data_IF_984238860586
#
_entry.id   IF_984238860586
#
_cell.length_a   1.000
_cell.length_b   1.000
_cell.length_c   1.000
_cell.angle_alpha   90.00
_cell.angle_beta   90.00
_cell.angle_gamma   90.00
#
_symmetry.space_group_name_H-M   'P 1'
#
loop_
_entity.id
_entity.type
_entity.pdbx_description
1 polymer ?
#
# COMPACT_ATOMS: atom_id res chain seq x y z
N UNK A 1 10.62 7.64 -14.69
CA UNK A 1 10.93 6.29 -14.40
C UNK A 1 9.36 6.15 -13.93
N UNK A 2 9.27 4.74 -13.31
CA UNK A 2 8.03 4.43 -12.85
C UNK A 2 8.50 4.73 -11.15
N UNK A 3 7.19 5.27 -10.17
CA UNK A 3 7.46 5.56 -8.98
C UNK A 3 7.40 3.97 -8.08
N UNK A 4 8.42 4.18 -7.79
CA UNK A 4 8.77 2.82 -6.36
C UNK A 4 8.39 2.68 -5.02
N UNK A 5 7.51 2.55 -4.46
CA UNK A 5 7.37 3.18 -2.99
C UNK A 5 6.47 1.52 -1.80
N UNK A 6 6.92 1.90 -1.08
CA UNK A 6 6.47 1.26 0.07
C UNK A 6 5.90 2.00 1.37
N UNK A 7 4.37 1.57 1.78
CA UNK A 7 3.64 2.06 2.16
C UNK A 7 2.81 1.13 3.88
N UNK A 8 2.95 1.86 4.77
CA UNK A 8 2.60 1.40 6.05
C UNK A 8 1.36 2.68 6.23
N UNK A 9 0.34 1.66 7.19
CA UNK A 9 -0.62 2.06 7.80
C UNK A 9 0.32 2.20 9.27
N UNK A 10 -0.68 3.06 10.07
CA UNK A 10 0.51 3.20 11.67
C UNK A 10 -0.57 3.23 12.72
N UNK A 11 -0.29 2.52 13.47
CA UNK A 11 -1.02 3.04 15.16
C UNK A 11 -0.39 4.48 15.42
N UNK A 12 -0.94 5.25 16.60
CA UNK A 12 -1.06 6.10 16.72
C UNK A 12 0.94 6.51 17.78
N UNK A 13 0.77 5.54 18.36
CA UNK A 13 2.11 5.77 18.93
C UNK A 13 3.33 5.41 18.43
N UNK A 14 3.27 4.95 17.11
CA UNK A 14 4.36 4.64 16.20
C UNK A 14 4.76 5.76 15.32
N UNK A 15 2.92 6.53 14.76
CA UNK A 15 3.19 7.71 13.98
C UNK A 15 4.08 9.18 14.87
N UNK A 16 3.28 8.85 16.37
CA UNK A 16 4.61 10.17 17.25
C UNK A 16 6.04 9.55 17.04
N UNK A 17 6.44 7.80 17.70
CA UNK A 17 7.82 8.04 17.76
C UNK A 17 8.20 8.14 16.00
N UNK A 18 7.42 7.74 14.75
CA UNK A 18 8.60 8.09 13.63
C UNK A 18 8.57 9.52 13.82
N UNK A 19 7.32 10.49 14.09
CA UNK A 19 7.93 11.72 13.81
C UNK A 19 8.71 12.13 15.18
N UNK A 20 8.82 11.75 16.09
CA UNK A 20 10.53 12.33 16.93
C UNK A 20 11.75 11.58 16.22
N UNK A 21 12.02 10.62 15.26
CA UNK A 21 12.86 9.99 14.69
C UNK A 21 12.95 10.60 13.47
N UNK A 22 12.10 11.17 13.02
CA UNK A 22 12.57 12.02 11.29
C UNK A 22 12.78 13.45 11.96
N UNK A 23 12.44 14.02 13.27
CA UNK A 23 12.83 15.67 13.49
C UNK A 23 14.39 15.24 14.10
N UNK A 24 14.93 14.21 13.96
CA UNK A 24 16.24 13.75 14.19
C UNK A 24 17.44 13.60 13.20
N UNK A 25 16.46 13.42 12.54
CA UNK A 25 17.39 12.97 11.24
C UNK A 25 17.26 13.99 10.10
N UNK A 26 16.63 15.24 10.30
CA UNK A 26 16.56 16.72 10.03
C UNK A 26 15.22 17.08 10.25
N UNK A 27 15.57 18.67 10.00
CA UNK A 27 14.02 19.40 9.67
C UNK A 27 13.17 19.06 8.53
N UNK A 28 12.06 18.20 8.99
CA UNK A 28 11.06 17.84 7.77
C UNK A 28 10.63 19.21 7.11
N UNK A 29 10.20 19.25 5.87
CA UNK A 29 9.04 19.91 5.22
C UNK A 29 7.70 19.35 5.67
N UNK A 30 7.06 20.85 5.63
CA UNK A 30 5.77 20.23 6.24
C UNK A 30 4.84 21.12 5.28
N UNK A 31 3.72 19.91 5.00
CA UNK A 31 2.72 20.40 3.93
C UNK A 31 1.08 20.28 4.37
N UNK A 32 -0.10 20.85 4.38
CA UNK A 32 -0.96 20.90 4.60
C UNK A 32 -1.83 20.64 3.62
N UNK A 33 -2.11 19.04 2.81
CA UNK A 33 -2.25 18.58 1.33
C UNK A 33 -3.74 18.58 1.80
N UNK A 34 -4.72 19.20 0.71
CA UNK A 34 -6.48 19.32 0.55
C UNK A 34 -6.86 18.49 -0.66
N UNK A 35 -7.02 17.02 -0.58
CA UNK A 35 -7.12 16.37 -2.05
C UNK A 35 -8.67 16.44 -2.25
N UNK A 36 -9.06 16.74 -3.44
CA UNK A 36 -9.98 16.31 -3.77
C UNK A 36 -10.14 15.39 -5.00
N UNK A 37 -10.43 13.69 -5.10
CA UNK A 37 -10.66 13.11 -6.60
C UNK A 37 -11.98 13.18 -6.75
N UNK A 38 -11.73 13.28 -8.33
CA UNK A 38 -13.07 13.29 -9.32
C UNK A 38 -13.13 12.48 -10.16
N UNK A 39 -14.20 12.20 -10.56
CA UNK A 39 -14.87 11.13 -11.39
C UNK A 39 -16.01 10.91 -11.95
N UNK A 40 -16.29 10.57 -13.16
CA UNK A 40 -17.89 10.35 -13.22
C UNK A 40 -18.87 9.65 -12.69
N UNK A 41 -20.13 10.16 -12.73
CA UNK A 41 -21.14 9.41 -11.61
C UNK A 41 -21.36 7.84 -11.64
N UNK A 42 -20.38 7.24 -12.75
CA UNK A 42 -20.58 5.83 -12.77
C UNK A 42 -18.95 5.27 -12.69
N UNK A 43 -18.04 5.91 -11.86
CA UNK A 43 -16.73 5.27 -12.13
C UNK A 43 -16.05 5.29 -13.11
N UNK A 44 -15.94 5.71 -13.56
CA UNK A 44 -15.43 5.21 -15.30
C UNK A 44 -13.94 5.45 -15.02
N UNK A 45 -13.43 6.57 -14.59
CA UNK A 45 -12.26 6.59 -14.58
C UNK A 45 -11.35 5.79 -13.40
N UNK A 46 -12.25 5.35 -12.31
CA UNK A 46 -11.57 3.82 -11.80
C UNK A 46 -11.52 2.99 -12.15
N UNK A 47 -12.61 2.55 -12.78
CA UNK A 47 -12.95 1.19 -13.86
C UNK A 47 -11.48 1.06 -14.55
N UNK A 48 -11.10 2.35 -15.11
CA UNK A 48 -10.35 2.26 -16.05
C UNK A 48 -8.65 2.10 -15.69
N UNK A 49 -8.82 1.85 -14.21
CA UNK A 49 -7.33 2.41 -13.57
C UNK A 49 -6.51 3.64 -13.24
N UNK A 50 -7.33 4.87 -13.53
CA UNK A 50 -7.10 5.93 -13.68
C UNK A 50 -7.70 6.85 -12.12
N UNK A 51 -6.96 7.82 -11.63
CA UNK A 51 -7.00 8.61 -10.59
C UNK A 51 -6.93 9.61 -10.85
N UNK A 52 -7.87 10.64 -11.18
CA UNK A 52 -7.58 11.89 -11.04
C UNK A 52 -8.03 12.92 -9.65
N UNK A 53 -7.38 14.02 -9.32
CA UNK A 53 -7.18 14.89 -8.30
C UNK A 53 -6.83 16.16 -7.88
N UNK A 54 -7.42 16.95 -7.53
CA UNK A 54 -6.90 18.51 -7.51
C UNK A 54 -6.88 18.58 -5.83
N UNK A 55 -5.38 19.09 -5.60
CA UNK A 55 -4.77 19.24 -4.76
C UNK A 55 -4.30 20.68 -4.34
N UNK A 56 -4.73 20.87 -3.54
CA UNK A 56 -4.21 22.73 -2.92
C UNK A 56 -3.13 22.06 -1.76
N UNK A 57 -1.99 22.51 -2.05
CA UNK A 57 -0.73 22.82 -1.04
C UNK A 57 -0.46 23.95 -0.58
N UNK A 58 -0.81 24.36 0.41
CA UNK A 58 -0.72 25.76 0.90
C UNK A 58 -1.70 26.85 0.21
N UNK A 59 -0.83 27.77 -1.05
CA UNK A 59 -1.62 28.76 -1.74
C UNK A 59 -1.93 28.04 -3.52
N UNK A 60 -1.02 26.67 -3.47
CA UNK A 60 -0.81 26.40 -5.00
C UNK A 60 -1.95 25.29 -4.98
N UNK A 61 -2.18 25.16 -6.16
CA UNK A 61 -3.45 23.87 -6.86
C UNK A 61 -2.71 23.06 -7.72
N UNK A 62 -2.70 21.92 -7.65
CA UNK A 62 -2.19 20.43 -8.67
C UNK A 62 -2.63 19.76 -9.23
N UNK A 63 -3.24 19.46 -10.21
CA UNK A 63 -4.18 18.74 -10.61
C UNK A 63 -2.77 17.46 -11.28
N UNK A 64 -3.15 16.55 -10.60
CA UNK A 64 -2.41 14.93 -10.41
C UNK A 64 -3.18 14.37 -11.59
N UNK A 65 -3.53 13.43 -13.01
CA UNK A 65 -3.67 11.68 -12.88
C UNK A 65 -2.38 11.07 -12.93
N UNK A 66 -2.90 10.18 -12.37
CA UNK A 66 -2.48 8.76 -12.30
C UNK A 66 -2.85 7.27 -12.88
N UNK A 67 -2.05 6.97 -13.66
CA UNK A 67 -2.48 5.73 -14.33
C UNK A 67 -2.42 4.17 -14.14
N UNK A 68 -2.96 3.73 -13.41
CA UNK A 68 -2.07 2.31 -13.07
C UNK A 68 -2.12 1.47 -13.78
N UNK A 69 -0.73 0.71 -14.64
CA UNK A 69 -0.54 0.03 -15.89
C UNK A 69 -0.17 -1.35 -15.28
N UNK A 70 -0.73 -2.47 -15.47
CA UNK A 70 0.05 -4.02 -15.04
C UNK A 70 1.16 -3.74 -16.08
N UNK A 71 2.14 -4.16 -15.78
CA UNK A 71 3.60 -4.15 -16.16
C UNK A 71 3.58 -6.33 -16.62
N UNK A 72 4.15 -6.49 -17.52
CA UNK A 72 4.19 -8.16 -17.62
C UNK A 72 4.23 -9.06 -16.85
N UNK A 73 5.09 -8.27 -15.73
CA UNK A 73 6.02 -8.77 -15.00
C UNK A 73 5.42 -9.14 -13.74
N UNK A 74 4.13 -8.50 -13.48
CA UNK A 74 3.55 -8.28 -12.12
C UNK A 74 3.32 -7.22 -11.26
N UNK A 75 4.72 -6.25 -11.67
CA UNK A 75 4.55 -5.00 -11.06
C UNK A 75 3.51 -3.87 -11.26
N UNK A 76 3.04 -3.63 -10.40
CA UNK A 76 2.19 -1.80 -11.23
C UNK A 76 3.26 -1.21 -11.01
N UNK A 77 3.32 -0.29 -12.54
CA UNK A 77 3.98 0.44 -12.76
C UNK A 77 2.55 1.64 -13.09
N UNK A 78 2.76 2.76 -12.47
CA UNK A 78 2.06 4.41 -12.68
C UNK A 78 2.87 4.92 -13.37
N UNK A 79 1.99 5.55 -14.34
CA UNK A 79 2.43 6.94 -15.24
C UNK A 79 1.76 7.86 -14.30
N UNK A 80 2.53 8.81 -13.95
CA UNK A 80 1.80 10.01 -13.10
C UNK A 80 2.15 11.28 -14.09
N UNK A 81 1.16 12.23 -14.16
CA UNK A 81 1.74 13.60 -14.45
C UNK A 81 0.62 14.72 -13.52
N UNK A 82 1.56 15.74 -13.21
CA UNK A 82 1.32 16.57 -12.44
C UNK A 82 1.02 18.10 -13.19
N UNK A 83 0.19 19.17 -13.00
CA UNK A 83 0.34 20.28 -13.36
C UNK A 83 -0.39 21.23 -12.47
N UNK A 84 0.28 22.34 -12.32
CA UNK A 84 0.22 23.47 -11.38
C UNK A 84 -1.21 24.59 -12.15
N UNK A 85 -2.36 24.47 -11.77
CA UNK A 85 -3.47 25.35 -12.27
C UNK A 85 -3.53 26.89 -11.52
N UNK A 86 -4.18 27.36 -11.72
CA UNK A 86 -4.39 28.82 -11.20
C UNK A 86 -5.74 29.29 -9.98
N UNK A 87 -6.04 27.49 -10.04
CA UNK A 87 -7.29 27.88 -8.89
C UNK A 87 -8.19 26.33 -8.84
N UNK A 88 -8.74 26.08 -7.96
CA UNK A 88 -8.84 24.84 -7.83
C UNK A 88 -9.74 23.64 -8.08
N UNK A 89 -10.24 23.81 -9.82
CA UNK A 89 -11.30 23.14 -10.43
C UNK A 89 -10.38 22.44 -11.51
N UNK A 90 -10.41 21.23 -11.62
CA UNK A 90 -10.19 20.43 -12.48
C UNK A 90 -10.45 20.82 -14.48
N UNK A 91 -9.38 20.80 -14.75
CA UNK A 91 -9.04 20.79 -16.25
C UNK A 91 -8.38 19.69 -16.49
N UNK A 92 -8.98 18.91 -17.47
CA UNK A 92 -8.39 17.36 -17.97
C UNK A 92 -7.79 17.89 -19.46
N UNK A 93 -8.09 19.31 -20.27
CA UNK A 93 -7.05 19.62 -20.92
C UNK A 93 -5.81 20.03 -20.73
N UNK A 94 -5.97 20.31 -19.32
CA UNK A 94 -3.85 21.02 -18.84
C UNK A 94 -3.56 19.81 -18.54
N UNK A 95 -3.66 18.81 -18.92
CA UNK A 95 -3.06 17.64 -18.26
C UNK A 95 -1.74 17.15 -19.11
N UNK A 96 -0.74 17.58 -19.70
CA UNK A 96 0.72 18.00 -19.63
C UNK A 96 1.01 16.57 -20.57
N UNK A 97 1.10 15.46 -20.63
CA UNK A 97 1.22 14.28 -21.54
C UNK A 97 -0.13 14.01 -22.25
N UNK A 98 0.66 14.02 -23.65
CA UNK A 98 -0.52 14.05 -24.72
C UNK A 98 -1.49 12.59 -24.39
N UNK A 99 -0.46 11.38 -24.11
CA UNK A 99 -1.54 10.23 -23.61
C UNK A 99 -2.00 9.77 -22.95
N UNK A 100 -1.44 10.32 -21.96
CA UNK A 100 -2.53 10.16 -20.26
C UNK A 100 -3.68 11.28 -20.66
N UNK A 101 -3.63 12.64 -21.51
CA UNK A 101 -4.71 13.66 -21.93
C UNK A 101 -5.59 12.59 -22.72
N UNK A 102 -5.64 12.45 -23.80
CA UNK A 102 -6.23 11.46 -24.44
C UNK A 102 -6.62 10.36 -24.16
N UNK A 103 -6.04 9.72 -22.77
CA UNK A 103 -6.71 8.73 -22.41
C UNK A 103 -7.52 8.83 -21.42
N UNK A 104 -7.30 9.74 -20.47
CA UNK A 104 -8.88 10.48 -19.51
C UNK A 104 -9.80 10.79 -20.28
N UNK A 105 -9.83 11.51 -21.44
CA UNK A 105 -10.73 12.55 -22.36
C UNK A 105 -11.62 11.50 -22.82
N UNK A 106 -10.79 10.10 -23.36
CA UNK A 106 -11.61 8.79 -24.08
C UNK A 106 -11.89 7.82 -23.03
N UNK A 107 -12.08 7.97 -21.76
CA UNK A 107 -12.79 7.52 -20.51
C UNK A 107 -13.88 8.16 -20.01
N UNK A 108 -14.11 9.44 -19.60
CA UNK A 108 -14.72 10.39 -19.35
C UNK A 108 -15.88 10.69 -20.76
N UNK A 109 -15.42 10.35 -22.04
CA UNK A 109 -16.38 11.62 -23.07
C UNK A 109 -16.73 12.98 -22.73
N UNK A 110 -17.83 12.92 -22.82
CA UNK A 110 -18.55 13.88 -22.73
C UNK A 110 -18.99 14.27 -20.94
N UNK A 111 -19.16 13.00 -20.47
CA UNK A 111 -19.83 12.84 -18.74
C UNK A 111 -19.01 13.58 -18.32
N UNK A 112 -19.97 14.51 -16.98
CA UNK A 112 -19.20 15.48 -16.16
C UNK A 112 -18.58 14.72 -14.60
N UNK A 113 -17.59 15.75 -14.48
CA UNK A 113 -16.76 15.13 -13.48
C UNK A 113 -17.26 15.61 -12.15
N UNK A 114 -17.54 14.63 -10.77
CA UNK A 114 -17.79 15.35 -9.60
C UNK A 114 -17.01 14.69 -8.55
N UNK A 115 -16.80 15.29 -7.24
CA UNK A 115 -15.76 15.32 -6.51
C UNK A 115 -16.73 13.78 -6.10
N UNK A 116 -15.58 12.62 -5.60
CA UNK A 116 -15.94 11.34 -5.07
C UNK A 116 -16.00 11.15 -3.40
N UNK A 117 -14.67 11.65 -3.25
CA UNK A 117 -14.11 11.74 -1.96
C UNK A 117 -12.80 13.00 -1.67
N UNK A 118 -12.60 13.28 -0.47
CA UNK A 118 -11.65 14.49 -0.58
C UNK A 118 -10.09 13.70 0.89
N UNK A 119 -9.16 14.24 0.77
CA UNK A 119 -8.67 14.11 2.05
C UNK A 119 -7.89 15.43 2.68
N UNK A 120 -7.55 15.24 3.87
CA UNK A 120 -6.99 16.40 4.80
C UNK A 120 -5.77 15.97 5.34
N UNK A 121 -4.58 16.04 4.74
CA UNK A 121 -3.26 15.32 5.22
C UNK A 121 -2.35 16.53 5.76
N UNK A 122 -2.25 15.87 6.90
CA UNK A 122 -0.49 16.83 7.24
C UNK A 122 0.62 16.25 7.17
N UNK A 123 1.49 16.51 6.18
CA UNK A 123 2.48 16.06 5.34
C UNK A 123 3.95 15.90 5.71
N UNK A 124 4.42 15.37 7.29
CA UNK A 124 6.39 15.64 7.36
C UNK A 124 7.04 15.00 6.56
N UNK A 125 7.92 15.35 5.63
CA UNK A 125 8.66 15.12 4.02
C UNK A 125 10.58 15.44 4.40
N UNK A 126 10.72 14.26 4.30
CA UNK A 126 12.03 14.68 4.49
C UNK A 126 13.26 13.37 3.18
N UNK A 127 14.22 14.11 2.39
CA UNK A 127 14.81 13.13 1.62
C UNK A 127 16.06 13.08 2.18
N UNK A 128 16.27 11.96 2.19
CA UNK A 128 17.67 11.62 2.70
C UNK A 128 18.14 10.51 2.01
N UNK A 129 20.08 10.22 1.79
CA UNK A 129 20.75 9.44 1.66
C UNK A 129 20.47 8.10 2.55
N UNK A 130 20.44 6.73 1.86
CA UNK A 130 20.21 5.40 2.11
C UNK A 130 21.29 4.76 1.95
N UNK A 131 21.04 3.66 2.17
CA UNK A 131 22.36 2.37 1.89
C UNK A 131 22.65 1.90 0.65
N UNK A 132 23.74 1.97 0.30
CA UNK A 132 24.13 1.36 -1.25
C UNK A 132 23.84 2.85 -2.13
N UNK A 133 24.21 3.98 -1.37
CA UNK A 133 24.03 5.38 -2.64
C UNK A 133 22.28 5.41 -2.82
N UNK A 134 21.37 4.85 -2.21
CA UNK A 134 20.16 5.19 -2.72
C UNK A 134 19.79 7.00 -2.31
N UNK A 135 18.69 7.47 -2.92
CA UNK A 135 18.34 8.21 -2.12
C UNK A 135 16.14 8.31 -1.77
N UNK A 136 16.02 7.96 -0.61
CA UNK A 136 14.98 8.00 -0.25
C UNK A 136 13.99 9.13 0.28
N UNK A 137 12.97 9.48 -0.13
CA UNK A 137 12.07 10.11 0.33
C UNK A 137 11.13 9.45 1.55
N UNK A 138 11.46 9.99 2.70
CA UNK A 138 10.24 9.36 3.89
C UNK A 138 9.44 10.60 3.75
N UNK A 139 7.84 10.35 3.66
CA UNK A 139 6.38 10.78 4.36
C UNK A 139 5.86 10.51 5.19
N UNK A 140 5.43 10.97 6.18
CA UNK A 140 4.60 10.72 7.37
C UNK A 140 3.44 11.70 7.38
N UNK A 141 2.30 10.48 6.98
CA UNK A 141 1.03 11.44 6.33
C UNK A 141 0.21 11.24 8.11
N UNK A 142 -0.32 12.63 8.43
CA UNK A 142 -1.60 12.52 9.84
C UNK A 142 -2.63 13.06 8.89
N UNK A 143 -4.24 12.63 9.66
CA UNK A 143 -5.25 13.23 8.46
C UNK A 143 -6.28 12.66 8.50
N UNK A 144 -6.97 12.66 7.34
CA UNK A 144 -8.11 11.94 7.28
C UNK A 144 -8.84 11.69 5.66
N UNK A 145 -9.46 10.79 5.45
CA UNK A 145 -10.20 10.51 4.28
C UNK A 145 -11.43 10.90 4.74
N UNK A 146 -12.60 11.48 3.58
CA UNK A 146 -13.58 11.79 3.87
C UNK A 146 -14.55 11.45 2.21
N UNK A 147 -15.84 11.12 2.65
CA UNK A 147 -16.91 10.95 1.62
C UNK A 147 -18.02 10.83 1.33
N UNK A 148 -18.52 11.89 1.40
CA UNK A 148 -20.12 12.33 2.24
C UNK A 148 -19.36 12.60 3.54
N UNK A 149 -20.84 11.90 4.23
CA UNK A 149 -20.98 12.10 6.20
C UNK A 149 -19.33 10.87 6.50
N UNK A 150 -19.08 10.15 5.50
CA UNK A 150 -17.79 8.85 6.18
C UNK A 150 -16.97 9.80 6.48
N UNK A 151 -16.17 9.60 7.37
CA UNK A 151 -14.53 9.72 7.76
C UNK A 151 -13.91 8.61 8.55
N UNK A 152 -12.68 8.77 7.81
CA UNK A 152 -11.55 7.61 8.86
C UNK A 152 -10.54 8.34 8.91
N UNK A 153 -10.01 8.19 10.10
CA UNK A 153 -8.09 8.43 10.20
C UNK A 153 -7.17 8.07 8.63
N UNK A 154 -6.19 8.96 8.82
CA UNK A 154 -5.08 8.63 7.86
C UNK A 154 -3.66 8.36 8.90
N UNK A 155 -3.25 7.49 8.48
CA UNK A 155 -2.07 7.68 9.51
C UNK A 155 -0.82 6.98 8.78
N UNK A 156 0.02 7.73 8.19
CA UNK A 156 0.59 6.49 6.90
C UNK A 156 2.52 6.58 7.32
N UNK A 157 2.64 5.93 6.89
CA UNK A 157 4.40 6.00 6.52
C UNK A 157 4.64 5.92 4.62
N UNK A 158 4.86 6.58 4.10
CA UNK A 158 5.53 6.52 2.67
C UNK A 158 7.14 6.75 2.78
N UNK A 159 7.84 5.42 1.76
CA UNK A 159 8.39 5.66 1.69
C UNK A 159 8.68 5.39 0.32
N UNK A 160 9.52 6.79 -0.54
CA UNK A 160 9.49 6.53 -1.72
C UNK A 160 10.98 6.26 -2.41
N UNK A 161 11.00 5.54 -3.51
CA UNK A 161 12.53 5.69 -4.24
C UNK A 161 13.39 6.50 -4.99
N UNK A 162 13.85 7.56 -4.72
CA UNK A 162 14.19 8.52 -5.77
C UNK A 162 15.46 7.90 -6.41
N UNK A 163 16.56 7.54 -6.15
CA UNK A 163 17.45 6.58 -6.85
C UNK A 163 18.22 5.85 -5.97
N UNK A 164 18.78 4.77 -6.99
CA UNK A 164 19.47 3.89 -6.17
C UNK A 164 18.73 2.51 -6.12
N UNK A 165 19.62 1.75 -5.28
CA UNK A 165 18.96 0.66 -5.07
C UNK A 165 17.41 0.08 -4.78
N UNK A 166 16.56 -0.49 -5.20
CA UNK A 166 15.04 -1.09 -4.52
C UNK A 166 15.78 -1.61 -3.00
N UNK A 167 16.83 -2.67 -2.50
CA UNK A 167 16.58 -2.94 -0.91
C UNK A 167 16.99 -2.08 -0.24
N UNK A 168 17.58 -0.76 -0.73
CA UNK A 168 17.53 0.33 0.52
C UNK A 168 16.37 0.63 1.04
N UNK A 169 15.31 0.90 -0.16
CA UNK A 169 13.84 1.06 0.54
C UNK A 169 13.46 -0.12 1.51
N UNK A 170 13.55 -1.70 1.71
CA UNK A 170 12.93 -2.21 2.83
C UNK A 170 14.35 -2.38 4.17
N UNK A 171 15.78 -2.00 3.49
CA UNK A 171 16.70 -1.96 5.04
C UNK A 171 15.99 -1.06 5.62
N UNK A 172 15.81 0.42 5.26
CA UNK A 172 15.52 1.63 5.85
C UNK A 172 13.97 1.36 6.27
N UNK A 173 12.96 0.66 5.77
CA UNK A 173 12.08 0.26 6.44
C UNK A 173 11.99 -0.23 7.52
N UNK A 174 12.91 -1.39 7.88
CA UNK A 174 13.41 -2.37 9.19
C UNK A 174 13.78 -1.47 9.87
N UNK A 175 14.89 -0.50 9.73
CA UNK A 175 15.42 0.58 10.52
C UNK A 175 14.58 1.43 11.25
N UNK A 176 13.32 2.11 10.40
CA UNK A 176 12.90 2.77 11.05
C UNK A 176 11.55 2.18 11.77
N UNK A 177 11.20 1.00 11.66
CA UNK A 177 10.18 0.21 12.53
C UNK A 177 10.91 -0.84 12.96
N UNK A 178 11.55 -0.98 14.06
CA UNK A 178 12.09 -2.30 14.65
C UNK A 178 11.52 -2.51 15.39
N UNK A 179 10.37 -2.22 16.13
CA UNK A 179 9.70 -2.63 16.97
C UNK A 179 8.46 -2.87 17.03
N UNK A 180 8.04 -3.04 14.71
CA UNK A 180 6.19 -3.31 14.71
C UNK A 180 5.22 -1.87 14.83
N UNK A 181 4.17 -2.08 14.64
CA UNK A 181 3.30 -1.37 14.64
C UNK A 181 3.20 -0.34 12.94
N UNK A 182 3.22 -1.13 12.41
CA UNK A 182 3.16 -0.75 11.41
C UNK A 182 2.78 -1.82 10.03
N UNK A 183 1.53 -1.43 9.55
CA UNK A 183 1.01 -2.70 8.59
C UNK A 183 1.33 -2.03 7.10
N UNK A 184 2.06 -2.93 6.02
CA UNK A 184 1.94 -2.63 4.66
C UNK A 184 0.62 -2.42 4.18
N UNK A 185 0.39 -1.30 3.15
CA UNK A 185 -0.88 -1.09 3.40
C UNK A 185 -0.80 -0.64 1.58
N UNK A 186 -1.76 -1.82 1.23
CA UNK A 186 -2.37 -2.16 -0.74
C UNK A 186 -3.34 -0.86 -0.64
N UNK A 187 -3.73 0.01 -0.12
CA UNK A 187 -4.75 0.83 -0.55
C UNK A 187 -3.90 2.14 -0.49
N UNK A 188 -4.25 2.74 -1.90
CA UNK A 188 -3.77 4.44 -2.33
C UNK A 188 -4.94 4.79 -0.88
N UNK A 189 -4.82 6.32 -0.77
CA UNK A 189 -5.58 6.89 -0.36
C UNK A 189 -7.01 7.18 -0.93
N UNK A 190 -6.61 7.31 -2.71
CA UNK A 190 -7.98 6.88 -3.23
C UNK A 190 -8.54 5.97 -3.18
N UNK A 191 -8.02 4.76 -3.09
CA UNK A 191 -8.78 3.15 -2.68
C UNK A 191 -9.61 3.66 -1.79
N UNK A 192 -8.97 4.05 -1.03
CA UNK A 192 -9.83 3.68 0.55
C UNK A 192 -10.98 5.14 0.56
N UNK A 193 -10.70 6.17 -0.64
CA UNK A 193 -12.18 6.91 -0.56
C UNK A 193 -13.21 6.79 -1.51
N UNK A 194 -12.69 6.01 -2.07
CA UNK A 194 -13.82 4.87 -3.00
C UNK A 194 -14.40 4.18 -2.32
N UNK A 195 -13.88 3.37 -1.63
CA UNK A 195 -14.14 2.22 -0.68
C UNK A 195 -15.53 2.87 0.63
N UNK A 196 -14.95 4.20 0.52
CA UNK A 196 -15.42 4.69 1.80
C UNK A 196 -17.06 5.37 1.49
N UNK A 197 -16.74 5.95 -0.20
CA UNK A 197 -17.68 6.34 -0.92
C UNK A 197 -18.61 5.13 -0.95
N UNK A 198 -18.36 3.88 -1.33
CA UNK A 198 -19.64 3.17 -1.12
C UNK A 198 -20.05 1.97 -0.32
N UNK A 199 -18.97 2.02 0.33
CA UNK A 199 -19.62 0.95 1.80
C UNK A 199 -19.58 1.98 3.23
N UNK A 200 -19.25 3.26 3.41
CA UNK A 200 -19.30 3.39 4.11
C UNK A 200 -17.43 3.43 5.10
N UNK A 201 -17.14 2.17 4.49
CA UNK A 201 -15.59 1.79 5.23
C UNK A 201 -14.47 2.11 4.24
N UNK A 202 -13.67 2.25 4.70
CA UNK A 202 -12.49 2.00 3.46
C UNK A 202 -11.70 0.50 3.86
N UNK A 203 -12.67 -0.36 4.58
CA UNK A 203 -12.12 -1.90 4.90
C UNK A 203 -12.53 -2.46 3.19
N UNK A 204 -11.53 -3.22 2.73
CA UNK A 204 -11.69 -3.93 1.40
C UNK A 204 -12.28 -4.93 1.96
N UNK A 205 -13.38 -4.73 0.52
CA UNK A 205 -14.45 -5.82 0.72
C UNK A 205 -14.22 -7.34 0.43
N UNK A 206 -14.20 -8.32 0.91
CA UNK A 206 -13.94 -9.52 1.05
C UNK A 206 -13.69 -10.50 2.42
N UNK A 207 -14.21 -12.02 2.01
CA UNK A 207 -14.24 -12.99 3.28
C UNK A 207 -12.20 -13.71 3.26
N UNK A 208 -12.07 -14.98 3.96
CA UNK A 208 -11.44 -15.70 3.65
C UNK A 208 -10.93 -15.89 2.51
N UNK A 209 -9.90 -15.44 2.17
CA UNK A 209 -8.80 -16.05 0.87
C UNK A 209 -8.51 -17.47 0.71
N UNK A 210 -9.02 -18.39 -0.11
CA UNK A 210 -8.25 -19.30 -0.91
C UNK A 210 -6.96 -19.02 -1.30
N UNK A 211 -6.10 -20.40 -1.49
CA UNK A 211 -5.16 -20.55 -2.88
C UNK A 211 -5.15 -20.48 -3.80
N UNK A 212 -5.04 -19.16 -4.59
CA UNK A 212 -4.84 -19.25 -6.49
C UNK A 212 -3.38 -19.87 -6.26
N UNK A 213 -3.45 -20.31 -8.01
CA UNK A 213 -2.35 -20.36 -9.24
C UNK A 213 -1.48 -19.22 -8.93
N UNK A 214 -0.56 -19.45 -8.64
CA UNK A 214 0.97 -18.28 -8.79
C UNK A 214 1.00 -18.05 -10.47
N UNK A 215 0.37 -18.98 -11.25
CA UNK A 215 0.97 -18.02 -12.88
C UNK A 215 2.07 -19.26 -13.52
N UNK A 216 2.46 -20.29 -12.61
CA UNK A 216 4.12 -20.87 -13.56
C UNK A 216 3.89 -20.79 -14.86
N UNK A 217 4.67 -20.62 -15.91
CA UNK A 217 4.52 -21.34 -16.71
C UNK A 217 5.51 -22.27 -17.36
N UNK A 218 5.76 -23.50 -17.97
CA UNK A 218 6.80 -24.18 -18.67
C UNK A 218 8.48 -23.59 -18.95
N UNK A 219 9.17 -24.19 -18.74
CA UNK A 219 10.15 -23.24 -18.73
C UNK A 219 10.48 -22.12 -18.38
N UNK A 220 10.29 -21.42 -17.41
CA UNK A 220 9.84 -20.08 -16.55
C UNK A 220 11.00 -20.77 -15.62
N UNK A 221 12.11 -19.06 -15.42
CA UNK A 221 13.41 -19.52 -14.69
C UNK A 221 13.47 -19.24 -13.05
N UNK A 222 13.77 -19.95 -12.53
CA UNK A 222 14.11 -20.24 -10.84
C UNK A 222 13.51 -18.48 -10.17
N UNK A 223 14.40 -17.52 -10.67
CA UNK A 223 13.62 -16.53 -9.95
C UNK A 223 12.71 -16.03 -10.00
N UNK A 224 12.03 -15.33 -11.54
CA UNK A 224 10.20 -15.02 -11.80
C UNK A 224 8.98 -16.14 -10.89
N UNK A 225 9.52 -17.60 -10.77
CA UNK A 225 8.93 -18.76 -10.39
C UNK A 225 8.65 -18.44 -8.99
N UNK A 226 9.75 -18.52 -8.48
CA UNK A 226 9.87 -17.30 -6.81
C UNK A 226 8.95 -16.92 -6.65
N UNK A 227 9.13 -15.51 -7.63
CA UNK A 227 8.65 -14.85 -7.29
C UNK A 227 7.53 -14.37 -7.14
N UNK A 228 6.61 -15.32 -8.43
CA UNK A 228 5.37 -15.42 -8.50
C UNK A 228 4.35 -15.97 -7.24
N UNK A 229 5.42 -17.21 -6.52
CA UNK A 229 4.85 -18.09 -5.65
C UNK A 229 4.93 -17.08 -4.53
N UNK A 230 6.10 -16.36 -3.98
CA UNK A 230 6.06 -15.82 -3.02
C UNK A 230 4.91 -14.63 -3.05
N UNK A 231 4.76 -14.10 -4.37
CA UNK A 231 4.29 -13.07 -4.11
C UNK A 231 2.40 -13.36 -3.86
N UNK A 232 1.88 -14.76 -4.41
CA UNK A 232 0.55 -14.83 -4.26
C UNK A 232 0.84 -15.45 -2.84
N UNK A 233 1.48 -16.37 -2.36
CA UNK A 233 1.43 -16.70 -0.57
C UNK A 233 1.41 -15.39 0.16
N UNK A 234 2.72 -14.10 -0.05
CA UNK A 234 2.26 -12.69 0.83
C UNK A 234 0.57 -12.72 0.72
N UNK A 235 0.46 -12.65 -0.55
CA UNK A 235 -1.62 -11.74 -0.54
C UNK A 235 -1.84 -12.68 -0.05
N UNK A 236 -2.00 -14.00 0.11
CA UNK A 236 -3.05 -15.02 1.12
C UNK A 236 -2.50 -14.90 2.13
N UNK A 237 -1.61 -14.75 2.66
CA UNK A 237 -1.38 -14.07 4.45
C UNK A 237 -1.86 -12.69 4.39
N UNK A 238 -1.49 -11.74 3.47
CA UNK A 238 -2.11 -10.35 4.14
C UNK A 238 -3.84 -10.12 4.11
N UNK A 239 -4.11 -11.15 3.02
CA UNK A 239 -5.89 -11.17 2.85
C UNK A 239 -6.58 -11.66 3.75
N UNK A 240 -6.02 -12.80 4.63
CA UNK A 240 -6.25 -13.75 5.57
C UNK A 240 -6.43 -12.48 6.97
N UNK A 241 -4.95 -12.01 7.33
CA UNK A 241 -4.81 -11.82 8.39
C UNK A 241 -6.00 -10.59 8.44
N UNK A 242 -5.88 -9.58 7.01
CA UNK A 242 -7.64 -8.36 7.17
C UNK A 242 -9.03 -9.05 7.59
N UNK A 243 -8.66 -10.30 7.07
CA UNK A 243 -10.47 -11.03 7.71
C UNK A 243 -10.22 -11.78 8.69
N UNK A 244 -9.29 -11.99 9.75
CA UNK A 244 -9.46 -12.10 11.11
C UNK A 244 -9.52 -11.30 11.82
N UNK A 245 -8.81 -9.89 11.50
CA UNK A 245 -9.28 -8.37 11.97
C UNK A 245 -10.36 -8.15 12.02
N UNK A 246 -11.25 -8.19 10.62
CA UNK A 246 -12.48 -8.37 10.93
C UNK A 246 -13.49 -9.07 11.69
N UNK A 247 -12.77 -10.23 11.75
CA UNK A 247 -13.24 -11.39 12.39
C UNK A 247 -15.11 -12.08 12.34
N UNK A 248 -15.46 -11.51 10.71
CA UNK A 248 -16.63 -11.79 10.62
C UNK A 248 -17.19 -13.58 10.43
N UNK A 249 -15.73 -13.94 9.61
CA UNK A 249 -15.93 -15.01 9.64
C UNK A 249 -14.70 -16.15 10.05
N UNK A 250 -15.41 -17.59 10.49
CA UNK A 250 -14.38 -18.35 11.43
C UNK A 250 -13.99 -18.72 10.56
N UNK A 251 -13.31 -18.88 9.13
CA UNK A 251 -12.77 -19.40 8.00
C UNK A 251 -11.61 -18.77 7.96
N UNK A 252 -11.17 -17.70 8.72
CA UNK A 252 -10.70 -16.57 8.76
C UNK A 252 -9.12 -17.08 8.98
N UNK A 253 -9.22 -17.52 10.43
CA UNK A 253 -8.15 -18.03 10.79
C UNK A 253 -7.51 -19.78 10.16
N UNK A 254 -8.05 -20.33 9.90
CA UNK A 254 -8.23 -21.80 8.73
C UNK A 254 -6.92 -21.19 7.76
N UNK A 255 -7.67 -20.36 7.23
CA UNK A 255 -7.24 -19.76 5.37
C UNK A 255 -5.83 -19.03 5.75
N UNK A 256 -5.74 -18.37 7.27
CA UNK A 256 -4.53 -17.87 7.97
C UNK A 256 -3.73 -19.05 7.69
N UNK A 257 -3.68 -20.06 8.54
CA UNK A 257 -2.91 -20.96 9.03
C UNK A 257 -2.45 -21.71 7.48
N UNK A 258 -3.30 -21.99 6.73
CA UNK A 258 -2.92 -22.93 5.48
C UNK A 258 -1.86 -21.76 4.69
N UNK A 259 -2.23 -20.42 4.82
CA UNK A 259 -1.87 -19.32 3.86
C UNK A 259 -0.03 -19.10 4.36
N UNK A 260 0.11 -19.20 5.69
CA UNK A 260 1.32 -19.58 6.50
C UNK A 260 2.35 -20.47 5.97
N UNK A 261 1.43 -21.38 6.16
CA UNK A 261 2.50 -22.88 5.76
C UNK A 261 2.94 -23.04 4.66
N UNK A 262 1.82 -22.64 3.39
CA UNK A 262 2.12 -22.38 2.16
C UNK A 262 3.76 -21.68 1.87
N UNK A 263 3.95 -20.28 2.36
CA UNK A 263 4.83 -19.65 2.56
C UNK A 263 6.46 -20.37 2.97
N UNK A 264 6.09 -20.44 4.61
CA UNK A 264 7.14 -21.45 5.08
C UNK A 264 8.03 -22.73 4.09
N UNK A 265 6.39 -23.61 3.24
CA UNK A 265 6.99 -24.18 2.00
C UNK A 265 7.72 -23.70 1.20
N UNK A 266 7.15 -22.55 0.65
CA UNK A 266 7.68 -21.86 -0.81
C UNK A 266 9.18 -21.04 0.01
N UNK A 267 9.33 -20.38 1.26
CA UNK A 267 11.07 -20.58 1.87
C UNK A 267 11.72 -21.74 1.81
N UNK A 268 11.25 -22.97 2.16
CA UNK A 268 12.40 -24.03 2.05
C UNK A 268 12.36 -24.14 0.69
N UNK A 269 11.86 -24.22 -0.44
CA UNK A 269 11.91 -24.78 -1.82
C UNK A 269 12.80 -23.97 -2.47
N UNK A 270 12.60 -22.75 -2.59
CA UNK A 270 13.22 -21.24 -2.91
C UNK A 270 14.20 -20.36 -2.49
N UNK A 271 13.99 -20.65 -0.78
CA UNK A 271 14.75 -20.05 -0.49
C UNK A 271 16.23 -20.48 -0.28
N UNK A 272 16.49 -21.98 -0.12
CA UNK A 272 17.38 -22.61 -0.14
C UNK A 272 18.28 -22.82 -1.73
N UNK A 273 17.32 -22.48 -2.52
CA UNK A 273 17.62 -22.32 -4.15
C UNK A 273 18.41 -20.89 -4.44
N UNK A 274 17.29 -20.13 -3.87
CA UNK A 274 17.84 -18.64 -4.33
C UNK A 274 18.80 -18.35 -2.85
N UNK A 275 19.43 -18.91 -1.93
CA UNK A 275 20.76 -18.59 -1.08
C UNK A 275 19.93 -17.57 0.14
N UNK A 276 18.65 -17.59 -0.57
CA UNK A 276 17.94 -16.16 0.84
C UNK A 276 18.97 -16.42 2.05
N UNK A 277 19.63 -14.93 2.61
CA UNK A 277 20.09 -14.90 3.62
C UNK A 277 18.86 -14.91 4.93
N UNK A 278 18.05 -14.96 5.09
CA UNK A 278 17.10 -14.76 6.42
C UNK A 278 16.03 -15.67 6.55
N UNK A 279 16.24 -16.70 5.73
CA UNK A 279 15.20 -18.01 5.16
C UNK A 279 14.32 -18.39 6.51
N UNK A 280 15.92 -18.91 7.24
CA UNK A 280 15.71 -19.29 8.42
C UNK A 280 14.61 -18.42 9.59
N UNK A 281 15.00 -17.34 9.62
CA UNK A 281 13.92 -16.05 10.53
C UNK A 281 12.91 -16.25 9.81
N UNK A 282 12.35 -16.11 8.95
CA UNK A 282 11.05 -16.22 7.92
C UNK A 282 10.67 -16.97 8.27
N UNK A 283 10.66 -18.24 8.00
CA UNK A 283 10.50 -19.70 7.96
C UNK A 283 9.88 -19.73 9.56
N UNK A 284 10.91 -19.57 10.35
CA UNK A 284 10.22 -19.89 11.68
C UNK A 284 9.10 -18.75 12.28
N UNK A 285 9.06 -17.38 11.74
CA UNK A 285 7.97 -16.86 12.03
C UNK A 285 6.84 -17.19 11.38
N UNK A 286 6.85 -17.46 9.89
CA UNK A 286 5.48 -17.90 9.35
C UNK A 286 5.15 -19.23 9.60
N UNK A 287 5.47 -19.90 10.17
CA UNK A 287 5.08 -21.47 11.34
C UNK A 287 4.70 -20.92 12.59
N UNK A 288 5.21 -19.75 12.98
CA UNK A 288 4.54 -19.34 14.21
C UNK A 288 3.25 -19.12 14.09
N UNK A 289 2.98 -17.90 13.42
CA UNK A 289 1.94 -17.22 12.66
C UNK A 289 0.87 -18.31 12.46
N UNK A 290 1.22 -19.43 11.89
CA UNK A 290 0.11 -20.64 11.38
C UNK A 290 0.11 -21.01 12.65
N UNK A 291 0.55 -21.67 14.11
CA UNK A 291 0.21 -22.13 14.98
C UNK A 291 -0.90 -21.15 15.81
N UNK A 292 -0.55 -19.93 15.64
CA UNK A 292 -1.79 -19.44 16.23
C UNK A 292 -2.55 -19.07 15.66
N UNK A 293 -2.49 -19.04 14.30
CA UNK A 293 -3.94 -19.25 13.32
C UNK A 293 -4.92 -20.70 13.82
N UNK A 294 -3.95 -21.68 13.75
CA UNK A 294 -4.56 -23.02 13.92
C UNK A 294 -5.07 -23.47 14.97
N UNK A 295 -4.13 -22.95 16.21
CA UNK A 295 -4.57 -23.32 17.52
C UNK A 295 -5.96 -22.70 17.98
N UNK A 296 -6.22 -21.14 18.05
CA UNK A 296 -6.66 -20.29 18.31
C UNK A 296 -8.26 -20.44 17.77
N UNK A 297 -9.46 -21.06 17.79
CA UNK A 297 -10.76 -20.92 18.24
C UNK A 297 -11.40 -19.59 18.52
N UNK A 298 -10.73 -18.96 19.61
CA UNK A 298 -10.76 -17.02 19.83
C UNK A 298 -10.46 -16.11 19.32
N UNK A 299 -11.28 -15.78 18.47
CA UNK A 299 -10.77 -14.56 17.47
C UNK A 299 -10.47 -13.63 18.13
N UNK A 300 -10.75 -12.90 19.11
CA UNK A 300 -10.32 -11.61 20.28
C UNK A 300 -8.97 -12.09 20.16
N UNK A 301 -8.63 -13.53 20.95
CA UNK A 301 -7.39 -13.67 21.21
C UNK A 301 -5.90 -14.13 20.12
N UNK A 302 -6.45 -14.29 18.65
CA UNK A 302 -5.97 -14.59 17.34
C UNK A 302 -5.42 -13.06 17.00
N UNK A 303 -6.70 -12.33 17.20
CA UNK A 303 -6.32 -10.82 16.96
C UNK A 303 -5.84 -10.08 18.05
N UNK A 304 -5.22 -10.22 19.30
CA UNK A 304 -4.07 -9.91 20.13
C UNK A 304 -2.91 -10.49 19.67
N UNK A 305 -2.83 -11.32 19.41
CA UNK A 305 -1.56 -12.48 18.33
C UNK A 305 -1.24 -11.36 17.12
N UNK A 306 -2.12 -11.26 16.11
CA UNK A 306 -1.51 -10.64 14.95
C UNK A 306 -1.39 -9.11 15.53
N UNK A 307 -1.90 -8.77 16.61
CA UNK A 307 -1.14 -6.96 16.76
C UNK A 307 0.15 -7.16 17.80
N UNK A 308 0.62 -8.27 17.72
CA UNK A 308 1.80 -8.57 18.71
C UNK A 308 3.21 -8.04 17.81
N UNK A 309 3.58 -7.28 18.25
CA UNK A 309 5.20 -6.42 17.98
C UNK A 309 5.93 -7.95 16.86
N UNK A 310 5.79 -9.04 17.14
CA UNK A 310 6.36 -10.40 16.06
C UNK A 310 5.76 -10.49 15.47
N UNK A 311 4.17 -10.36 15.18
CA UNK A 311 3.33 -10.78 14.00
C UNK A 311 3.95 -9.60 12.88
N UNK A 312 3.90 -8.50 13.32
CA UNK A 312 4.22 -7.21 12.67
C UNK A 312 5.53 -7.12 12.09
N UNK A 313 6.53 -7.32 12.98
CA UNK A 313 8.02 -7.61 12.22
C UNK A 313 8.14 -8.45 11.19
N UNK A 314 7.37 -9.68 11.32
CA UNK A 314 7.33 -10.43 10.25
C UNK A 314 6.69 -10.13 8.69
N UNK A 315 5.72 -9.04 9.19
CA UNK A 315 4.90 -8.59 7.58
C UNK A 315 6.12 -7.39 6.94
N UNK A 316 6.97 -7.51 8.10
CA UNK A 316 8.34 -6.22 7.77
C UNK A 316 9.45 -6.50 7.22
N UNK A 317 9.34 -8.52 7.32
CA UNK A 317 10.73 -8.89 6.88
C UNK A 317 10.50 -9.91 5.20
#
# INVERSE_FOLDING_TARGET
MPETELKFTLDPAVLQLLGARLDRLGPPRLHVLHSVYHDTARHRLRKAGITLRMRRDGARWFQTVKVKTRSRDGLQVAEEAETELAGGGIDPAAIPCEALRARVREVIGTRRLHPVCETRISRRVLVLPAAGGALVEIALDEGEVRAGAAAEPVRELELELKAGPLAALYQLAAELLPGGGAEPSLLSKSDRGYLLAATGSSALPGGPRGPMAAGLVPGMSLGPAAAAVFGECSSQVSANVAAVRRGTDPEGPRQLALATERLAAALEIFGKALELRDRGYLRAEARWLGRQAGAERDLPRLRAALDSKRTQRFTLA
#
